data_IF_671596821667
#
_entry.id   IF_671596821667
#
_cell.length_a   1.000
_cell.length_b   1.000
_cell.length_c   1.000
_cell.angle_alpha   90.00
_cell.angle_beta   90.00
_cell.angle_gamma   90.00
#
_symmetry.space_group_name_H-M   'P 1'
#
loop_
_entity.id
_entity.type
_entity.pdbx_description
1 polymer ?
#
# COMPACT_ATOMS: atom_id res chain seq x y z
N UNK A 1 28.44 -16.37 -8.63
CA UNK A 1 26.79 -17.16 -7.67
C UNK A 1 26.41 -15.49 -6.59
N UNK A 2 25.14 -15.59 -7.08
CA UNK A 2 24.98 -14.28 -6.08
C UNK A 2 24.36 -14.87 -4.66
N UNK A 3 25.02 -14.30 -4.11
CA UNK A 3 24.38 -14.91 -2.72
C UNK A 3 23.12 -14.91 -2.33
N UNK A 4 22.76 -16.48 -2.30
CA UNK A 4 21.15 -16.33 -1.72
C UNK A 4 20.85 -17.32 -0.90
N UNK A 5 19.91 -17.34 -0.14
CA UNK A 5 19.86 -18.07 1.49
C UNK A 5 18.76 -18.77 1.06
N UNK A 6 18.80 -20.37 1.69
CA UNK A 6 16.97 -20.60 1.46
C UNK A 6 16.57 -20.66 2.30
N UNK A 7 16.89 -19.67 3.16
CA UNK A 7 16.02 -18.90 4.72
C UNK A 7 15.29 -17.58 3.69
N UNK A 8 15.66 -17.51 3.13
CA UNK A 8 14.52 -16.35 2.23
C UNK A 8 13.34 -17.18 1.49
N UNK A 9 12.99 -17.69 2.11
CA UNK A 9 11.31 -18.85 2.04
C UNK A 9 10.71 -18.22 2.91
N UNK A 10 10.92 -17.71 3.81
CA UNK A 10 10.04 -16.40 4.96
C UNK A 10 9.35 -15.60 4.52
N UNK A 11 9.79 -14.48 2.92
CA UNK A 11 9.39 -13.76 2.10
C UNK A 11 8.23 -14.33 1.60
N UNK A 12 8.17 -16.03 0.97
CA UNK A 12 6.87 -17.02 0.73
C UNK A 12 5.80 -16.85 1.92
N UNK A 13 6.47 -17.52 3.03
CA UNK A 13 6.04 -17.74 4.23
C UNK A 13 4.69 -16.44 4.46
N UNK A 14 5.31 -15.51 4.63
CA UNK A 14 4.46 -13.89 5.10
C UNK A 14 3.43 -14.05 4.01
N UNK A 15 3.88 -13.73 2.64
CA UNK A 15 2.70 -14.57 1.54
C UNK A 15 1.89 -14.95 2.27
N UNK A 16 2.04 -16.69 2.20
CA UNK A 16 0.85 -17.47 2.47
C UNK A 16 -0.23 -17.23 3.33
N UNK A 17 0.33 -16.63 4.82
CA UNK A 17 -0.06 -16.34 6.15
C UNK A 17 -0.93 -15.16 5.48
N UNK A 18 -0.41 -13.79 4.42
CA UNK A 18 -1.14 -12.37 4.56
C UNK A 18 -2.09 -12.21 3.45
N UNK A 19 -2.09 -13.30 2.64
CA UNK A 19 -2.66 -13.10 1.37
C UNK A 19 -4.09 -13.30 1.53
N UNK A 20 -4.63 -14.14 2.18
CA UNK A 20 -5.99 -15.15 2.07
C UNK A 20 -6.45 -13.73 2.63
N UNK A 21 -6.24 -13.11 3.86
CA UNK A 21 -6.35 -11.46 4.50
C UNK A 21 -6.82 -10.89 3.54
N UNK A 22 -5.76 -10.40 2.75
CA UNK A 22 -6.00 -9.13 1.84
C UNK A 22 -6.99 -9.40 1.20
N UNK A 23 -7.04 -10.86 0.43
CA UNK A 23 -7.95 -11.23 -1.05
C UNK A 23 -9.55 -10.93 -0.03
N UNK A 24 -9.73 -11.53 0.62
CA UNK A 24 -11.22 -11.75 1.53
C UNK A 24 -11.14 -10.43 1.62
N UNK A 25 -10.31 -9.57 2.25
CA UNK A 25 -10.88 -8.49 2.90
C UNK A 25 -11.32 -7.15 1.60
N UNK A 26 -10.16 -7.24 0.69
CA UNK A 26 -10.41 -6.45 -0.71
C UNK A 26 -12.28 -7.12 -1.54
N UNK A 27 -12.60 -8.04 -1.55
CA UNK A 27 -13.41 -8.15 -1.95
C UNK A 27 -15.25 -8.62 -1.18
N UNK A 28 -14.44 -8.63 0.00
CA UNK A 28 -16.18 -8.45 1.33
C UNK A 28 -15.62 -8.66 2.49
N UNK A 29 -14.86 -7.46 2.44
CA UNK A 29 -14.28 -6.86 4.20
C UNK A 29 -15.31 -6.89 5.36
N UNK A 30 -16.91 -6.66 4.49
CA UNK A 30 -18.01 -6.51 5.45
C UNK A 30 -18.52 -8.25 6.07
N UNK A 31 -17.94 -9.13 5.10
CA UNK A 31 -18.01 -11.10 5.50
C UNK A 31 -16.99 -11.25 6.23
N UNK A 32 -16.48 -10.73 6.55
CA UNK A 32 -15.12 -10.77 7.55
C UNK A 32 -15.92 -10.84 9.44
N UNK A 33 -16.20 -11.57 10.10
CA UNK A 33 -16.68 -12.10 11.32
C UNK A 33 -16.04 -11.55 12.60
N UNK A 34 -15.62 -10.25 12.39
CA UNK A 34 -14.80 -9.55 13.82
C UNK A 34 -16.30 -9.16 14.27
N UNK A 35 -16.19 -8.90 15.69
CA UNK A 35 -17.34 -8.48 16.55
C UNK A 35 -17.92 -7.07 16.24
N UNK A 36 -17.44 -6.22 16.01
CA UNK A 36 -17.47 -4.29 16.13
C UNK A 36 -17.10 -4.44 14.89
N UNK A 37 -18.55 -4.33 13.42
CA UNK A 37 -18.04 -3.94 12.28
C UNK A 37 -18.56 -2.57 11.96
N UNK A 38 -17.94 -1.83 12.59
CA UNK A 38 -18.51 -0.24 12.17
C UNK A 38 -17.87 0.55 11.20
N UNK A 39 -18.00 1.49 10.92
CA UNK A 39 -17.58 2.44 9.82
C UNK A 39 -16.31 2.38 10.01
N UNK A 40 -15.84 2.72 11.13
CA UNK A 40 -14.66 3.14 11.40
C UNK A 40 -13.88 1.77 11.02
N UNK A 41 -14.00 0.57 11.88
CA UNK A 41 -13.56 -0.72 11.92
C UNK A 41 -13.70 -0.93 9.78
N UNK A 42 -14.67 -0.97 9.38
CA UNK A 42 -14.85 -1.40 7.67
C UNK A 42 -13.75 -0.28 6.74
N UNK A 43 -13.02 0.76 7.14
CA UNK A 43 -12.06 1.80 7.02
C UNK A 43 -10.92 1.20 7.21
N UNK A 44 -10.46 1.15 8.70
CA UNK A 44 -9.16 0.83 8.83
C UNK A 44 -9.11 -0.43 8.43
N UNK A 45 -9.99 -1.92 8.41
CA UNK A 45 -9.89 -3.16 7.51
C UNK A 45 -9.48 -2.97 6.30
N UNK A 46 -10.05 -2.09 5.46
CA UNK A 46 -9.33 -1.96 4.10
C UNK A 46 -8.34 -1.22 3.76
N UNK A 47 -7.89 -0.40 4.87
CA UNK A 47 -6.14 0.37 4.91
C UNK A 47 -5.40 -0.51 5.53
N UNK A 48 -5.42 -1.19 5.97
CA UNK A 48 -4.71 -2.71 6.96
C UNK A 48 -4.52 -4.04 5.56
N UNK A 49 -5.62 -3.68 5.05
CA UNK A 49 -5.88 -4.81 3.61
C UNK A 49 -4.79 -3.97 2.72
N UNK A 50 -4.74 -2.91 2.10
CA UNK A 50 -4.10 -2.67 1.63
C UNK A 50 -2.29 -2.50 1.64
N UNK A 51 -2.17 -2.19 3.34
CA UNK A 51 -0.91 -2.36 3.72
C UNK A 51 -0.83 -3.76 3.31
N UNK A 52 -1.08 -4.88 4.23
CA UNK A 52 -1.24 -6.22 3.71
C UNK A 52 -0.49 -6.66 2.50
N UNK A 53 -1.26 -6.22 1.35
CA UNK A 53 -1.15 -6.51 -0.28
C UNK A 53 -0.16 -5.50 -0.51
N UNK A 54 0.27 -4.91 -0.11
CA UNK A 54 1.54 -3.76 -0.72
C UNK A 54 2.71 -4.52 0.17
N UNK A 55 3.02 -5.29 1.22
CA UNK A 55 3.78 -5.99 1.85
C UNK A 55 4.29 -7.46 0.86
N UNK A 56 3.26 -8.11 0.88
CA UNK A 56 2.96 -9.26 -0.22
C UNK A 56 3.57 -8.90 -1.49
N UNK A 57 3.35 -7.79 -1.82
CA UNK A 57 4.23 -7.73 -3.26
C UNK A 57 5.41 -7.11 -3.20
N UNK A 58 5.80 -6.54 -2.05
CA UNK A 58 7.15 -5.77 -1.82
C UNK A 58 7.95 -6.94 -1.63
N UNK A 59 7.96 -8.34 -0.37
CA UNK A 59 8.06 -9.77 -0.10
C UNK A 59 8.20 -10.24 -1.33
N UNK A 60 7.75 -10.58 -2.54
CA UNK A 60 7.42 -11.10 -3.95
C UNK A 60 8.58 -10.78 -4.61
N UNK A 61 8.58 -9.09 -4.50
CA UNK A 61 9.95 -8.38 -5.24
C UNK A 61 11.14 -8.69 -5.19
N UNK A 62 11.34 -8.75 -4.00
CA UNK A 62 12.45 -8.88 -3.26
C UNK A 62 13.15 -10.08 -2.88
N UNK A 63 12.43 -11.03 -2.54
CA UNK A 63 12.48 -12.72 -2.46
C UNK A 63 13.53 -13.33 -3.60
N UNK A 64 13.49 -12.78 -5.00
CA UNK A 64 14.43 -13.20 -5.68
C UNK A 64 15.90 -12.36 -5.69
N UNK A 65 15.78 -11.50 -4.68
CA UNK A 65 17.04 -11.02 -5.16
C UNK A 65 18.35 -11.37 -4.10
N UNK A 66 19.50 -11.11 -4.35
CA UNK A 66 20.57 -11.51 -3.48
C UNK A 66 20.50 -10.60 -1.95
N UNK A 67 20.94 -11.36 -1.01
CA UNK A 67 20.18 -11.12 0.57
C UNK A 67 21.23 -9.17 0.52
N UNK A 68 21.90 -8.94 0.08
CA UNK A 68 22.75 -7.35 0.21
C UNK A 68 22.51 -6.71 -0.55
N UNK A 69 21.04 -6.65 -1.54
CA UNK A 69 20.71 -6.15 -2.21
C UNK A 69 20.13 -5.22 -1.48
N UNK A 70 19.89 -3.73 -1.86
CA UNK A 70 18.57 -2.85 -1.39
C UNK A 70 17.55 -2.92 -2.02
N UNK A 71 16.13 -3.33 -1.53
CA UNK A 71 14.99 -3.17 -2.47
C UNK A 71 14.31 -2.01 -2.54
N UNK A 72 14.93 -1.20 -2.52
CA UNK A 72 14.74 0.23 -3.03
C UNK A 72 13.29 0.17 -3.79
N UNK A 73 13.31 0.03 -5.45
CA UNK A 73 12.62 -0.69 -6.27
C UNK A 73 11.30 -1.34 -5.60
N UNK A 74 11.16 -2.59 -5.01
CA UNK A 74 10.34 -3.14 -4.21
C UNK A 74 9.08 -2.46 -3.61
N UNK A 75 10.10 -1.65 -2.25
CA UNK A 75 9.85 -0.79 -1.34
C UNK A 75 8.64 0.35 -1.85
N UNK A 76 9.22 0.98 -2.87
CA UNK A 76 8.76 2.23 -4.05
C UNK A 76 7.24 1.40 -4.88
N UNK A 77 7.30 0.22 -5.06
CA UNK A 77 5.88 -0.48 -5.84
C UNK A 77 5.53 -0.39 -4.35
N UNK A 78 5.26 -0.88 -3.54
CA UNK A 78 4.87 -1.37 -2.61
C UNK A 78 3.66 0.31 -1.82
N UNK A 79 4.92 1.08 -1.91
CA UNK A 79 4.32 2.92 -1.25
C UNK A 79 3.44 2.98 -2.30
N UNK A 80 3.62 2.38 -3.65
CA UNK A 80 2.80 3.32 -4.75
C UNK A 80 1.36 2.11 -4.80
N UNK A 81 1.20 0.99 -4.34
CA UNK A 81 0.09 0.45 -4.28
C UNK A 81 -0.32 0.80 -2.76
N UNK A 82 0.05 0.73 -1.78
CA UNK A 82 -0.19 1.33 -0.47
C UNK A 82 -1.38 2.58 -0.62
N UNK A 83 -0.50 3.35 -1.29
CA UNK A 83 -1.23 4.61 -1.52
C UNK A 83 -1.88 5.08 -2.18
N UNK A 84 -2.03 4.57 -3.72
CA UNK A 84 -3.31 4.60 -4.41
C UNK A 84 -4.72 4.01 -3.98
N UNK A 85 -3.95 2.71 -3.26
CA UNK A 85 -5.75 1.81 -2.69
C UNK A 85 -6.30 3.11 -1.12
N UNK A 86 -4.85 2.81 -0.73
CA UNK A 86 -5.67 4.15 0.95
C UNK A 86 -6.45 5.25 0.14
N UNK A 87 -5.90 5.96 -0.71
CA UNK A 87 -6.39 7.24 -0.94
C UNK A 87 -8.00 6.97 -2.01
N UNK A 88 -7.96 5.78 -2.51
CA UNK A 88 -9.42 5.17 -3.12
C UNK A 88 -10.84 4.87 -1.80
N UNK A 89 -9.87 4.33 -0.74
CA UNK A 89 -10.43 3.95 0.27
C UNK A 89 -10.98 4.90 1.12
N UNK A 90 -10.31 6.04 1.32
CA UNK A 90 -10.66 7.23 2.22
C UNK A 90 -11.57 8.57 1.57
N UNK A 91 -11.93 8.29 -0.13
CA UNK A 91 -12.70 8.84 -0.88
C UNK A 91 -13.90 8.44 -0.66
N UNK A 92 -14.03 7.24 -0.80
CA UNK A 92 -14.76 6.25 -0.76
C UNK A 92 -15.56 6.05 0.37
N UNK A 93 -15.08 6.33 1.48
CA UNK A 93 -15.49 5.71 2.77
C UNK A 93 -16.90 6.93 3.29
N UNK A 94 -17.57 6.55 4.42
CA UNK A 94 -18.44 7.32 4.58
C UNK A 94 -17.46 7.84 5.94
N UNK A 95 -18.43 8.87 5.97
CA UNK A 95 -17.60 9.76 7.70
C UNK A 95 -17.54 9.10 8.33
N UNK A 96 -16.22 9.20 9.46
CA UNK A 96 -15.83 8.38 10.25
C UNK A 96 -14.88 9.06 11.27
N UNK A 97 -14.32 10.25 10.59
CA UNK A 97 -13.53 11.48 11.57
C UNK A 97 -14.76 12.16 11.87
N UNK A 98 -14.67 12.31 13.66
CA UNK A 98 -15.78 13.04 14.06
C UNK A 98 -15.56 14.66 14.12
N UNK A 99 -14.59 15.10 12.98
CA UNK A 99 -14.09 16.52 13.00
C UNK A 99 -14.37 17.57 11.65
N UNK A 100 -14.99 18.68 11.84
CA UNK A 100 -15.05 19.37 10.78
C UNK A 100 -13.84 20.25 10.52
N UNK A 101 -13.91 21.29 9.36
CA UNK A 101 -13.21 22.14 9.03
C UNK A 101 -14.04 23.93 8.67
N UNK A 102 -15.17 23.46 9.06
CA UNK A 102 -16.27 24.30 9.21
C UNK A 102 -17.54 24.60 8.17
N UNK A 103 -18.36 24.84 8.73
CA UNK A 103 -19.59 24.49 7.62
C UNK A 103 -19.42 25.40 5.61
N UNK A 104 -18.79 25.95 5.70
CA UNK A 104 -17.95 26.31 4.25
C UNK A 104 -17.38 25.44 3.33
N UNK A 105 -16.09 24.52 4.51
CA UNK A 105 -15.39 23.29 3.84
C UNK A 105 -16.07 22.69 3.68
N UNK A 106 -17.01 21.72 4.52
CA UNK A 106 -17.69 21.20 4.46
C UNK A 106 -18.63 21.04 2.86
N UNK A 107 -19.44 22.05 2.69
CA UNK A 107 -20.03 22.60 1.65
C UNK A 107 -19.70 22.43 0.41
N UNK A 108 -18.20 22.18 0.02
CA UNK A 108 -17.52 21.88 -0.88
C UNK A 108 -16.69 20.32 -0.54
N UNK A 109 -17.06 19.77 -0.01
CA UNK A 109 -16.85 18.65 0.51
C UNK A 109 -15.54 17.89 0.74
N UNK A 110 -14.56 19.12 1.44
CA UNK A 110 -13.53 19.27 2.06
C UNK A 110 -13.23 19.11 3.25
N UNK A 111 -13.69 17.39 3.41
CA UNK A 111 -13.92 16.86 4.52
C UNK A 111 -12.07 15.66 4.73
N UNK A 112 -11.84 16.06 6.55
CA UNK A 112 -10.79 15.40 6.51
C UNK A 112 -10.38 14.01 5.98
N UNK A 113 -11.03 12.84 5.69
CA UNK A 113 -11.15 11.81 5.20
C UNK A 113 -10.89 12.42 3.24
N UNK A 114 -11.53 13.55 3.08
CA UNK A 114 -11.18 13.89 1.75
C UNK A 114 -9.38 14.35 1.33
N UNK A 115 -9.41 15.06 2.42
CA UNK A 115 -8.01 16.16 2.19
C UNK A 115 -6.72 14.45 2.57
N UNK A 116 -6.91 13.81 3.37
CA UNK A 116 -6.38 12.54 3.54
C UNK A 116 -5.87 11.55 2.69
N UNK A 117 -7.12 11.14 2.11
CA UNK A 117 -7.05 11.03 0.52
C UNK A 117 -6.51 10.89 -0.21
N UNK A 118 -6.38 12.91 -0.61
CA UNK A 118 -5.74 13.16 -1.67
C UNK A 118 -4.45 13.62 -1.64
N UNK A 119 -3.68 13.48 -0.41
CA UNK A 119 -2.67 13.47 -0.03
C UNK A 119 -2.21 12.25 0.27
N UNK A 120 -2.63 10.68 0.32
CA UNK A 120 -2.02 9.47 -0.19
C UNK A 120 -2.22 8.98 -1.76
N UNK A 121 -2.83 10.40 -2.82
CA UNK A 121 -3.40 9.82 -3.92
C UNK A 121 -1.61 10.96 -4.41
N UNK A 122 -1.62 12.02 -4.08
CA UNK A 122 -0.16 12.61 -4.26
C UNK A 122 1.04 12.36 -4.00
N UNK A 123 1.10 11.15 -3.05
CA UNK A 123 2.22 10.44 -2.46
C UNK A 123 2.25 9.12 -3.71
N UNK A 124 1.00 8.55 -4.10
CA UNK A 124 1.09 7.33 -5.05
C UNK A 124 1.38 7.98 -6.39
N UNK A 125 1.29 9.39 -6.85
CA UNK A 125 1.81 9.73 -7.92
C UNK A 125 2.95 9.96 -8.09
N UNK A 126 3.33 10.86 -6.93
CA UNK A 126 5.07 10.90 -6.69
C UNK A 126 5.81 9.82 -6.55
N UNK A 127 5.85 8.90 -6.55
CA UNK A 127 6.11 7.09 -6.35
C UNK A 127 6.24 6.88 -7.67
N UNK A 128 5.34 7.09 -8.98
CA UNK A 128 5.34 6.55 -10.26
C UNK A 128 6.18 7.84 -10.61
N UNK A 129 6.09 9.39 -10.49
CA UNK A 129 7.36 10.25 -11.35
C UNK A 129 8.71 9.72 -10.77
N UNK A 130 8.95 9.25 -9.68
CA UNK A 130 10.17 8.92 -9.15
C UNK A 130 10.47 7.52 -10.15
N UNK A 131 9.88 6.83 -9.86
CA UNK A 131 9.94 5.64 -11.02
C UNK A 131 10.42 5.64 -12.10
N UNK A 132 9.73 6.94 -12.62
CA UNK A 132 10.08 7.39 -14.01
C UNK A 132 11.23 8.25 -14.43
N UNK A 133 11.44 9.03 -13.25
CA UNK A 133 12.44 9.71 -13.28
C UNK A 133 13.90 9.31 -12.91
N UNK A 134 14.24 8.04 -12.51
CA UNK A 134 15.20 6.87 -12.14
C UNK A 134 15.75 6.19 -12.95
N UNK A 135 14.86 5.96 -14.07
CA UNK A 135 14.90 4.76 -14.94
C UNK A 135 16.47 4.70 -15.48
N UNK A 136 16.82 5.94 -15.70
CA UNK A 136 18.50 6.19 -16.51
C UNK A 136 19.74 5.57 -15.54
N UNK A 137 19.07 6.01 -14.14
CA UNK A 137 20.71 5.58 -12.96
C UNK A 137 20.27 3.82 -13.03
N UNK A 138 19.42 3.08 -13.16
CA UNK A 138 19.32 1.74 -13.36
C UNK A 138 19.74 1.21 -14.61
N UNK A 139 19.56 1.77 -15.89
CA UNK A 139 20.20 1.63 -17.11
C UNK A 139 22.20 1.75 -16.85
N UNK A 140 22.09 2.84 -15.93
CA UNK A 140 23.83 3.10 -15.77
C UNK A 140 24.63 2.19 -14.78
N UNK A 141 23.92 1.55 -13.91
CA UNK A 141 24.05 0.83 -13.41
C UNK A 141 24.21 -0.69 -13.38
N UNK A 142 22.97 -1.23 -14.16
CA UNK A 142 23.54 -2.47 -14.79
C UNK A 142 24.15 -2.74 -16.08
N UNK A 143 25.08 -1.49 -16.61
CA UNK A 143 25.73 -1.47 -17.23
C UNK A 143 27.57 -1.83 -16.77
N UNK A 144 27.88 -1.46 -15.47
CA UNK A 144 28.80 -1.21 -14.40
C UNK A 144 28.85 -2.18 -13.32
N UNK A 145 27.59 -3.13 -13.30
CA UNK A 145 27.52 -4.47 -12.65
C UNK A 145 27.74 -5.50 -13.59
#
# INVERSE_FOLDING_TARGET
MSARSPLSVVFLLHIALEAPLAISAFWSPASIPFLQMTNTTLVLLKLYTAFTAATCVMTLLVHPLPEFLPGKRALAIGLCIYHSVASTVLFQAPRFIPHSFGPLFESLKVTPEVVWGTLHGLLGLAMVVWWQGTLGYVAMARKTA
#
